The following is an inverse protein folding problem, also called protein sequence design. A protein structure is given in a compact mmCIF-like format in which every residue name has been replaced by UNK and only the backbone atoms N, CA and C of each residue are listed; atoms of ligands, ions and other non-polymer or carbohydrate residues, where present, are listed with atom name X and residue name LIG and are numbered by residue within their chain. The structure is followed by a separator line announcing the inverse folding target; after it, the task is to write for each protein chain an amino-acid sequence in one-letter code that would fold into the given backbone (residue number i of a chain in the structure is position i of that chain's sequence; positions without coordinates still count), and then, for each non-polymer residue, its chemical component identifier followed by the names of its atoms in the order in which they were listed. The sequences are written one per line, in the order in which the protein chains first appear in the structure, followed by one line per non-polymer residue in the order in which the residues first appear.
data_IF_306504795342
#
_entry.id   IF_306504795342
#
_cell.length_a   1.000
_cell.length_b   1.000
_cell.length_c   1.000
_cell.angle_alpha   90.00
_cell.angle_beta   90.00
_cell.angle_gamma   90.00
#
_symmetry.space_group_name_H-M   'P 1'
#
loop_
_entity.id
_entity.type
_entity.pdbx_description
1 polymer ?
#
# COMPACT_ATOMS: atom_id res chain seq x y z
N UNK A 1 13.89 14.11 -23.99
CA UNK A 1 12.72 12.91 -23.49
C UNK A 1 13.79 11.69 -23.06
N UNK A 2 15.00 11.44 -23.33
CA UNK A 2 15.79 10.14 -22.43
C UNK A 2 15.96 10.00 -21.27
N UNK A 3 16.13 11.44 -20.46
CA UNK A 3 15.92 11.41 -19.14
C UNK A 3 15.04 10.87 -18.31
N UNK A 4 13.67 11.15 -19.04
CA UNK A 4 12.58 10.72 -18.08
C UNK A 4 12.31 9.27 -18.58
N UNK A 5 12.68 8.61 -19.47
CA UNK A 5 12.35 6.90 -19.96
C UNK A 5 13.75 6.19 -18.99
N UNK A 6 14.98 6.84 -18.57
CA UNK A 6 15.61 6.23 -18.04
C UNK A 6 14.82 6.24 -16.14
N UNK A 7 14.42 7.17 -16.15
CA UNK A 7 13.96 7.39 -14.93
C UNK A 7 12.58 6.63 -14.27
N UNK A 8 12.09 6.02 -15.73
CA UNK A 8 10.90 5.60 -15.70
C UNK A 8 11.27 3.81 -15.37
N UNK A 9 12.53 3.59 -16.42
CA UNK A 9 13.56 2.38 -16.38
C UNK A 9 13.85 1.74 -14.79
N UNK A 10 13.93 3.01 -14.09
CA UNK A 10 15.09 2.72 -12.81
C UNK A 10 13.90 2.54 -11.94
N UNK A 11 12.98 2.86 -11.62
CA UNK A 11 11.81 3.51 -11.24
C UNK A 11 11.07 2.17 -11.11
N UNK A 12 10.57 1.67 -12.18
CA UNK A 12 10.03 -0.06 -12.55
C UNK A 12 10.81 -0.85 -11.73
N UNK A 13 12.14 -1.02 -12.38
CA UNK A 13 13.17 -2.21 -12.33
C UNK A 13 13.38 -1.96 -10.46
N UNK A 14 13.58 -0.98 -10.05
CA UNK A 14 13.25 -0.89 -8.34
C UNK A 14 12.50 -1.62 -7.55
N UNK A 15 10.76 -1.19 -8.23
CA UNK A 15 9.55 -1.79 -8.12
C UNK A 15 9.64 -3.12 -7.89
N UNK A 16 10.20 -4.03 -9.22
CA UNK A 16 9.93 -5.19 -9.61
C UNK A 16 10.58 -6.05 -8.72
N UNK A 17 12.15 -5.67 -8.53
CA UNK A 17 13.17 -6.29 -7.35
C UNK A 17 12.66 -6.21 -6.24
N UNK A 18 11.94 -5.01 -5.37
CA UNK A 18 11.53 -5.26 -4.33
C UNK A 18 10.40 -6.03 -4.07
N UNK A 19 9.70 -6.13 -5.13
CA UNK A 19 8.56 -7.59 -4.95
C UNK A 19 9.04 -8.82 -4.96
N UNK A 20 10.16 -8.97 -5.84
CA UNK A 20 11.09 -10.37 -6.71
C UNK A 20 11.45 -10.59 -4.57
N UNK A 21 12.32 -9.73 -4.66
CA UNK A 21 12.93 -9.94 -2.88
C UNK A 21 11.63 -10.03 -1.52
N UNK A 22 10.32 -9.82 -1.90
CA UNK A 22 9.06 -9.77 -0.93
C UNK A 22 8.69 -11.40 -1.34
N UNK A 23 8.67 -12.00 -2.35
CA UNK A 23 8.34 -13.28 -3.15
C UNK A 23 9.35 -14.35 -2.29
N UNK A 24 10.94 -14.04 -2.58
CA UNK A 24 12.16 -14.98 -1.79
C UNK A 24 11.73 -14.68 -0.12
N UNK A 25 11.26 -13.59 0.42
CA UNK A 25 11.01 -14.05 1.84
C UNK A 25 9.67 -14.78 2.06
N UNK A 26 8.51 -14.29 1.40
CA UNK A 26 7.18 -15.29 1.32
C UNK A 26 7.46 -16.65 1.42
N UNK A 27 7.99 -16.70 0.47
CA UNK A 27 8.83 -18.17 0.67
C UNK A 27 9.61 -19.28 1.53
N UNK A 28 10.22 -18.08 2.16
CA UNK A 28 10.91 -18.62 3.54
C UNK A 28 9.86 -18.59 4.72
N UNK A 29 9.26 -17.99 4.48
CA UNK A 29 8.54 -17.09 5.87
C UNK A 29 6.86 -17.46 5.39
N UNK A 30 6.16 -18.71 5.54
CA UNK A 30 4.66 -18.79 4.95
C UNK A 30 3.86 -18.72 6.43
N UNK A 31 3.31 -17.67 6.45
CA UNK A 31 2.52 -17.07 7.79
C UNK A 31 1.06 -16.64 6.78
N UNK A 32 0.64 -16.74 5.20
CA UNK A 32 0.09 -16.69 4.65
C UNK A 32 -0.05 -15.10 4.24
N UNK A 33 0.94 -14.29 4.57
CA UNK A 33 1.41 -12.99 4.18
C UNK A 33 1.80 -12.58 2.42
N UNK A 34 0.37 -12.14 1.52
CA UNK A 34 1.02 -11.88 0.32
C UNK A 34 2.48 -11.31 0.17
N UNK A 35 3.02 -11.78 -1.09
CA UNK A 35 4.51 -11.33 -1.71
C UNK A 35 4.66 -9.92 -1.16
N UNK A 36 3.35 -9.26 -2.39
CA UNK A 36 3.40 -7.93 -2.68
C UNK A 36 3.79 -6.99 -1.04
N UNK A 37 2.84 -7.28 0.00
CA UNK A 37 3.14 -6.64 1.35
C UNK A 37 4.58 -6.94 1.89
N UNK A 38 5.38 -7.80 1.76
CA UNK A 38 6.40 -7.64 1.94
C UNK A 38 7.15 -7.28 1.49
N UNK A 39 6.96 -7.34 -0.06
CA UNK A 39 7.96 -6.24 -1.11
C UNK A 39 7.44 -4.48 -0.81
N UNK A 40 6.43 -4.26 -0.02
CA UNK A 40 5.98 -2.84 0.09
C UNK A 40 6.86 -2.39 1.50
N UNK A 41 6.76 -3.72 2.57
CA UNK A 41 7.37 -3.57 3.81
C UNK A 41 9.16 -3.45 3.51
N UNK A 42 9.73 -4.05 2.71
CA UNK A 42 10.67 -4.12 2.23
C UNK A 42 11.42 -2.42 1.60
N UNK A 43 10.69 -2.19 0.77
CA UNK A 43 10.75 -0.96 0.02
C UNK A 43 10.21 -0.17 1.77
N UNK A 44 9.35 0.03 1.79
CA UNK A 44 9.56 1.04 2.79
C UNK A 44 10.23 1.17 4.28
N UNK A 45 11.00 -0.15 4.32
CA UNK A 45 12.78 -0.01 5.34
C UNK A 45 13.53 0.27 4.39
N UNK A 46 13.73 0.38 3.11
CA UNK A 46 14.89 0.66 2.29
C UNK A 46 14.81 2.13 2.47
N UNK A 47 13.28 2.61 2.12
CA UNK A 47 13.15 4.35 2.23
C UNK A 47 13.46 4.87 3.70
N UNK A 48 13.07 4.59 4.80
CA UNK A 48 13.76 4.60 6.21
C UNK A 48 15.20 4.51 5.98
N UNK A 49 15.74 3.95 5.68
CA UNK A 49 17.31 3.78 6.03
C UNK A 49 17.50 4.76 4.94
N UNK A 50 17.06 5.20 4.16
CA UNK A 50 17.47 6.22 2.63
C UNK A 50 18.55 5.16 1.76
N UNK A 51 18.53 4.81 1.89
CA UNK A 51 19.11 3.92 0.87
C UNK A 51 18.72 4.00 -0.57
N UNK A 52 17.19 4.57 -0.30
CA UNK A 52 16.40 4.39 -1.85
C UNK A 52 15.70 5.64 -1.67
N UNK A 53 15.93 6.69 -2.36
CA UNK A 53 15.36 7.86 -2.38
C UNK A 53 13.92 7.74 -2.75
N UNK A 54 12.80 8.69 -2.03
CA UNK A 54 11.65 8.39 -2.77
C UNK A 54 11.48 9.32 -4.43
N UNK A 55 12.35 10.23 -4.90
CA UNK A 55 12.25 10.41 -6.34
C UNK A 55 12.65 9.03 -6.67
N UNK A 56 13.18 7.99 -6.74
CA UNK A 56 13.52 7.19 -7.96
C UNK A 56 12.53 6.21 -7.74
N UNK A 57 11.45 5.92 -7.26
CA UNK A 57 10.46 5.36 -7.35
C UNK A 57 8.65 6.43 -7.62
N UNK A 58 8.89 7.24 -7.20
CA UNK A 58 7.89 8.14 -8.17
C UNK A 58 7.56 7.96 -9.23
N UNK A 59 8.23 7.85 -10.20
CA UNK A 59 7.40 8.18 -11.19
C UNK A 59 6.99 7.53 -12.13
N UNK A 60 7.88 5.73 -12.05
CA UNK A 60 6.93 4.68 -12.38
C UNK A 60 5.38 4.34 -11.62
N UNK A 61 5.60 4.73 -9.98
CA UNK A 61 4.67 4.35 -8.96
C UNK A 61 3.54 5.59 -9.83
N UNK A 62 3.90 6.52 -9.87
CA UNK A 62 2.41 7.37 -10.38
C UNK A 62 1.81 7.47 -11.60
N UNK A 63 2.93 6.85 -12.63
CA UNK A 63 2.22 6.25 -13.92
C UNK A 63 1.14 4.73 -13.69
N UNK A 64 1.83 4.02 -12.92
CA UNK A 64 1.22 3.23 -12.66
C UNK A 64 0.14 3.02 -11.79
N UNK A 65 -0.23 3.25 -10.88
CA UNK A 65 -1.60 4.09 -10.08
C UNK A 65 -2.45 5.19 -10.70
N UNK A 66 -2.14 5.45 -12.22
CA UNK A 66 -2.83 6.91 -12.84
C UNK A 66 -3.54 5.77 -13.55
N UNK A 67 -2.88 4.67 -14.52
CA UNK A 67 -3.11 4.00 -15.55
C UNK A 67 -3.89 1.91 -14.97
N UNK A 68 -4.23 2.62 -13.46
CA UNK A 68 -4.30 1.73 -12.62
C UNK A 68 -5.56 0.33 -13.32
N UNK A 69 -6.79 1.16 -13.44
CA UNK A 69 -7.97 1.07 -13.84
C UNK A 69 -7.52 0.07 -15.49
N UNK A 70 -7.20 1.04 -16.12
CA UNK A 70 -6.50 0.30 -17.44
C UNK A 70 -5.52 -0.89 -17.45
N UNK A 71 -5.08 -1.50 -16.52
CA UNK A 71 -4.20 -2.53 -16.20
C UNK A 71 -5.13 -3.39 -15.61
N UNK A 72 -6.06 -2.99 -14.93
CA UNK A 72 -7.35 -3.88 -14.10
C UNK A 72 -8.13 -4.67 -15.52
N UNK A 73 -8.22 -4.09 -16.54
CA UNK A 73 -9.07 -4.65 -17.87
C UNK A 73 -8.64 -5.69 -18.10
N UNK A 74 -6.88 -6.10 -18.07
CA UNK A 74 -7.00 -7.13 -19.05
C UNK A 74 -7.36 -8.75 -17.52
N UNK A 75 -7.12 -8.34 -16.64
CA UNK A 75 -7.35 -9.04 -15.36
C UNK A 75 -8.67 -9.43 -15.01
N UNK A 76 -9.48 -8.39 -15.21
CA UNK A 76 -11.13 -8.72 -15.29
C UNK A 76 -11.63 -9.05 -16.54
N UNK A 77 -10.96 -9.84 -17.51
CA UNK A 77 -11.80 -10.30 -18.44
C UNK A 77 -11.06 -11.29 -18.41
N UNK A 78 -9.83 -11.65 -18.05
CA UNK A 78 -10.05 -13.12 -17.81
C UNK A 78 -10.81 -14.17 -16.43
N UNK A 79 -11.50 -13.09 -15.42
CA UNK A 79 -11.89 -13.35 -14.63
C UNK A 79 -13.75 -13.69 -14.83
N UNK A 80 -13.89 -12.72 -15.74
CA UNK A 80 -15.52 -13.38 -16.55
C UNK A 80 -15.33 -14.64 -17.43
N UNK A 81 -14.28 -15.46 -17.47
CA UNK A 81 -14.66 -16.60 -18.06
C UNK A 81 -14.94 -17.67 -17.09
N UNK A 82 -15.07 -17.37 -15.95
CA UNK A 82 -15.67 -17.83 -14.91
C UNK A 82 -16.97 -17.84 -14.36
N UNK A 83 -17.48 -16.72 -14.91
CA UNK A 83 -19.03 -15.83 -14.49
C UNK A 83 -19.59 -16.94 -13.49
N UNK A 84 -20.02 -17.77 -14.23
CA UNK A 84 -21.06 -19.34 -13.55
C UNK A 84 -20.90 -19.76 -12.19
N UNK A 85 -19.05 -19.71 -12.22
CA UNK A 85 -18.46 -20.39 -10.45
C UNK A 85 -18.88 -18.90 -9.61
N UNK A 86 -18.78 -17.70 -10.27
CA UNK A 86 -18.35 -16.46 -9.22
C UNK A 86 -19.66 -16.53 -9.22
N UNK A 87 -21.33 -16.19 -9.73
CA UNK A 87 -22.53 -16.21 -9.41
C UNK A 87 -22.97 -17.21 -8.57
N UNK A 88 -22.31 -18.88 -8.45
CA UNK A 88 -23.05 -19.85 -8.00
C UNK A 88 -22.59 -19.42 -5.99
N UNK A 89 -21.33 -19.12 -6.32
CA UNK A 89 -20.89 -18.67 -4.90
C UNK A 89 -20.61 -17.60 -4.44
N UNK A 90 -21.24 -16.40 -5.31
CA UNK A 90 -21.56 -14.79 -4.64
C UNK A 90 -21.75 -14.65 -3.21
N UNK A 91 -22.00 -15.13 -2.90
CA UNK A 91 -22.13 -15.01 -1.46
C UNK A 91 -20.83 -15.40 -0.06
N UNK A 92 -20.41 -16.09 -0.71
CA UNK A 92 -19.16 -17.15 -0.33
C UNK A 92 -18.14 -15.83 -0.15
N UNK A 93 -17.80 -15.62 -1.44
CA UNK A 93 -17.18 -14.10 -1.81
C UNK A 93 -17.26 -12.86 -1.23
N UNK A 94 -18.31 -12.51 -0.84
CA UNK A 94 -18.84 -10.87 -1.07
C UNK A 94 -19.29 -10.73 0.57
N UNK A 95 -19.51 -11.77 1.40
CA UNK A 95 -19.77 -11.51 2.84
C UNK A 95 -18.80 -11.45 3.84
N UNK A 96 -17.61 -12.18 3.52
CA UNK A 96 -16.56 -12.66 4.26
C UNK A 96 -15.68 -11.25 3.48
N UNK A 97 -15.54 -10.82 2.16
CA UNK A 97 -14.87 -9.91 2.03
C UNK A 97 -15.28 -8.48 2.41
N UNK A 98 -16.60 -8.29 2.27
CA UNK A 98 -17.37 -7.12 2.82
C UNK A 98 -16.79 -6.70 4.36
N UNK A 99 -17.19 -7.57 5.20
CA UNK A 99 -17.02 -8.00 6.46
C UNK A 99 -15.50 -8.00 7.31
N UNK A 100 -15.21 -8.81 6.57
CA UNK A 100 -13.35 -8.50 6.82
C UNK A 100 -12.86 -7.15 6.62
N UNK A 101 -13.11 -6.74 5.40
CA UNK A 101 -12.84 -5.22 5.11
C UNK A 101 -13.33 -4.12 6.13
N UNK A 102 -14.71 -3.97 6.74
CA UNK A 102 -15.44 -3.10 7.61
C UNK A 102 -14.49 -3.38 8.72
N UNK A 103 -14.60 -4.71 9.33
CA UNK A 103 -13.65 -4.58 10.74
C UNK A 103 -12.36 -4.49 10.79
N UNK A 104 -11.61 -4.88 9.37
CA UNK A 104 -10.17 -4.48 9.42
C UNK A 104 -10.36 -3.03 9.66
N UNK A 105 -11.05 -1.79 9.05
CA UNK A 105 -10.51 -0.52 8.77
C UNK A 105 -11.15 0.33 10.11
N UNK A 106 -12.33 -0.49 11.04
CA UNK A 106 -12.62 -0.20 12.22
C UNK A 106 -11.30 -0.69 13.22
N UNK A 107 -11.30 -1.48 13.67
CA UNK A 107 -9.81 -1.74 13.99
C UNK A 107 -8.52 -1.60 14.35
N UNK A 108 -8.16 -1.22 12.80
CA UNK A 108 -7.15 -0.52 12.75
C UNK A 108 -7.41 1.39 13.08
N UNK A 109 -8.50 1.39 13.26
CA UNK A 109 -8.82 2.89 13.27
C UNK A 109 -9.03 3.13 14.45
N UNK A 110 -9.74 2.46 15.65
CA UNK A 110 -9.32 2.31 16.57
C UNK A 110 -8.48 2.53 17.52
N UNK A 111 -7.21 1.52 17.17
CA UNK A 111 -5.60 1.40 17.59
C UNK A 111 -5.10 2.80 16.96
N UNK A 112 -5.11 2.48 16.15
CA UNK A 112 -3.95 3.99 15.24
C UNK A 112 -4.73 4.94 16.31
N UNK A 113 -6.19 5.47 16.82
CA UNK A 113 -6.55 6.63 17.59
C UNK A 113 -5.98 6.28 19.36
N UNK A 114 -5.43 4.99 19.73
CA UNK A 114 -5.28 4.59 20.08
C UNK A 114 -3.43 4.82 20.73
N UNK A 115 -2.80 4.56 19.75
CA UNK A 115 -1.31 4.34 19.73
C UNK A 115 -0.92 5.86 19.86
N UNK A 116 -2.24 7.10 18.66
CA UNK A 116 -1.91 8.04 18.76
C UNK A 116 -2.13 8.93 19.90
N UNK A 117 -3.02 8.47 21.01
CA UNK A 117 -3.52 9.04 22.54
C UNK A 117 -2.38 9.04 23.07
N UNK A 118 -1.74 7.83 22.95
CA UNK A 118 -0.57 6.91 24.34
C UNK A 118 0.67 7.99 23.67
N UNK A 119 1.03 7.88 22.67
CA UNK A 119 1.93 8.64 22.06
C UNK A 119 1.82 10.27 21.74
N UNK A 120 0.96 10.93 22.40
CA UNK A 120 0.06 12.38 22.29
C UNK A 120 1.25 13.33 22.50
N UNK A 121 1.60 14.40 21.51
CA UNK A 121 2.98 15.11 21.61
C UNK A 121 1.94 16.17 22.24
N UNK A 122 2.44 16.27 23.78
CA UNK A 122 2.18 17.15 24.58
C UNK A 122 2.74 18.73 24.25
N UNK A 123 3.73 18.42 23.95
CA UNK A 123 4.50 19.77 22.74
C UNK A 123 4.07 20.42 21.92
N UNK A 124 3.35 19.00 21.06
CA UNK A 124 2.99 19.90 19.91
C UNK A 124 1.17 20.41 19.76
N UNK A 125 0.31 19.76 20.50
CA UNK A 125 -0.71 20.26 21.29
C UNK A 125 -0.55 21.24 21.92
N UNK A 126 0.23 21.94 22.99
CA UNK A 126 0.89 22.89 23.73
C UNK A 126 0.81 24.28 23.10
N UNK A 127 2.18 23.74 21.71
CA UNK A 127 2.76 24.83 20.86
C UNK A 127 1.56 25.28 19.30
N UNK A 128 0.26 24.24 19.12
CA UNK A 128 -0.77 24.42 18.62
C UNK A 128 -1.84 25.19 19.57
N UNK A 129 -1.76 25.23 20.70
CA UNK A 129 -3.06 26.09 21.86
C UNK A 129 -2.29 27.47 21.84
N UNK A 130 -1.19 27.45 22.45
CA UNK A 130 -0.01 28.73 22.80
C UNK A 130 -0.19 29.64 21.15
N UNK A 131 -0.32 29.29 20.07
CA UNK A 131 -0.10 29.66 18.93
C UNK A 131 -1.60 30.84 18.69
N UNK A 132 -2.93 29.85 19.01
CA UNK A 132 -3.87 30.07 18.73
C UNK A 132 -4.38 31.44 19.60
N UNK A 133 -3.50 30.96 21.02
CA UNK A 133 -3.85 32.03 22.19
C UNK A 133 -2.98 33.19 21.92
N UNK A 134 -2.46 33.43 21.10
CA UNK A 134 -1.40 34.66 20.78
C UNK A 134 -1.77 35.57 19.43
N UNK A 135 -3.07 34.73 18.79
CA UNK A 135 -3.54 35.46 17.85
C UNK A 135 -5.05 36.14 17.88
N UNK A 136 -5.47 35.62 19.18
CA UNK A 136 -6.79 36.20 19.61
C UNK A 136 -5.77 37.10 21.01
#
# INVERSE_FOLDING_TARGET
MYRKVFDLVRSLFLLYLMLHFGELIAHYVPIGIPSSIWGLLLLFTCLMLRIVKVEWVMFSSRLLIRYMALLFVPVSVGIVKYSGLLMDQMKELLVPNIVSTCVTLVVIGILSDYLFSLKSFTHLKHKIMKKRAKEE
#
